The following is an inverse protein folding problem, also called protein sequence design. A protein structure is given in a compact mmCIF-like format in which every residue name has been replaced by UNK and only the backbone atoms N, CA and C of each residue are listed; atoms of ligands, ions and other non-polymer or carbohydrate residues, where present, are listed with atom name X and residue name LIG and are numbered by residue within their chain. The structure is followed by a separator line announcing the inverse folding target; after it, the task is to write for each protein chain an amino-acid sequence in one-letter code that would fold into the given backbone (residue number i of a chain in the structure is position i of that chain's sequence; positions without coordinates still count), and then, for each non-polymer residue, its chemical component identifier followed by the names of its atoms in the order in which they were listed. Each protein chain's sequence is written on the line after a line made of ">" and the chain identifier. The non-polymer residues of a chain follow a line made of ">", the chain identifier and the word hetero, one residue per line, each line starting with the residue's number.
data_IF_549671652242
#
_entry.id   IF_549671652242
#
_cell.length_a   1.000
_cell.length_b   1.000
_cell.length_c   1.000
_cell.angle_alpha   90.00
_cell.angle_beta   90.00
_cell.angle_gamma   90.00
#
_symmetry.space_group_name_H-M   'P 1'
#
loop_
_entity.id
_entity.type
_entity.pdbx_description
1 polymer ?
#
# COMPACT_ATOMS: atom_id res chain seq x y z
N UNK A 1 -0.26 9.29 -9.92
CA UNK A 1 0.67 9.26 -10.03
C UNK A 1 1.66 7.51 -10.29
N UNK A 2 2.95 8.05 -11.10
CA UNK A 2 3.45 6.35 -11.32
C UNK A 2 3.64 5.70 -10.55
N UNK A 3 4.25 4.60 -11.13
CA UNK A 3 4.96 3.61 -10.33
C UNK A 3 5.75 4.07 -9.13
N UNK A 4 7.09 4.91 -9.69
CA UNK A 4 8.35 5.09 -8.73
C UNK A 4 8.11 6.25 -7.84
N UNK A 5 6.75 6.62 -7.85
CA UNK A 5 6.63 8.03 -7.04
C UNK A 5 6.05 7.43 -6.27
N UNK A 6 4.78 6.33 -6.16
CA UNK A 6 3.96 5.97 -5.81
C UNK A 6 4.61 4.58 -4.77
N UNK A 7 6.16 3.64 -5.23
CA UNK A 7 6.87 3.31 -4.56
C UNK A 7 7.39 4.15 -3.42
N UNK A 8 7.96 5.13 -3.89
CA UNK A 8 8.96 6.31 -2.99
C UNK A 8 7.86 7.06 -2.30
N UNK A 9 6.71 7.21 -2.25
CA UNK A 9 5.33 7.78 -1.10
C UNK A 9 5.49 6.43 0.09
N UNK A 10 4.95 5.18 -0.59
CA UNK A 10 5.05 4.51 0.10
C UNK A 10 6.40 3.74 1.41
N UNK A 11 7.28 3.96 0.82
CA UNK A 11 8.21 3.66 1.44
C UNK A 11 9.04 4.60 2.16
N UNK A 12 8.87 6.05 2.61
CA UNK A 12 8.57 7.25 3.38
C UNK A 12 7.75 6.81 3.87
N UNK A 13 6.56 6.58 4.02
CA UNK A 13 5.31 6.85 4.80
C UNK A 13 5.93 5.62 5.82
N UNK A 14 6.47 4.54 5.21
CA UNK A 14 6.24 3.45 6.15
C UNK A 14 7.62 3.77 7.51
N UNK A 15 8.57 4.30 6.59
CA UNK A 15 9.72 4.48 7.68
C UNK A 15 9.37 5.63 8.39
N UNK A 16 8.53 6.43 8.46
CA UNK A 16 8.06 7.82 9.46
C UNK A 16 7.16 7.20 10.08
N UNK A 17 6.38 6.57 10.06
CA UNK A 17 4.68 6.20 10.48
C UNK A 17 3.75 6.76 9.71
N UNK A 18 4.04 7.71 8.92
CA UNK A 18 3.21 8.98 8.34
C UNK A 18 1.80 7.53 7.31
N UNK A 19 1.56 6.77 7.71
CA UNK A 19 0.44 6.00 7.20
C UNK A 19 -1.19 5.78 8.08
N UNK A 20 -2.07 5.29 7.26
CA UNK A 20 -3.41 4.95 8.00
C UNK A 20 -4.31 3.65 7.44
N UNK A 21 -4.76 3.33 7.83
CA UNK A 21 -5.50 1.99 7.13
C UNK A 21 -6.79 2.40 7.00
N UNK A 22 -7.32 2.03 5.87
CA UNK A 22 -9.07 2.41 5.24
C UNK A 22 -9.88 1.71 6.24
N UNK A 23 -10.51 1.84 6.98
CA UNK A 23 -11.88 1.54 7.28
C UNK A 23 -12.57 0.69 6.78
N UNK A 24 -12.76 -0.59 6.41
CA UNK A 24 -13.99 -0.99 5.83
C UNK A 24 -14.71 -2.69 6.48
N UNK A 25 -15.54 -2.38 7.34
CA UNK A 25 -16.26 -3.17 7.58
C UNK A 25 -15.25 -4.34 8.16
N UNK A 26 -15.52 -5.71 7.69
CA UNK A 26 -15.22 -6.79 8.29
C UNK A 26 -13.89 -7.33 7.45
N UNK A 27 -13.42 -6.57 6.64
CA UNK A 27 -12.03 -6.39 5.88
C UNK A 27 -11.06 -6.38 6.91
N UNK A 28 -10.62 -6.16 7.99
CA UNK A 28 -9.57 -6.03 8.94
C UNK A 28 -8.86 -7.09 9.06
N UNK A 29 -9.12 -8.50 8.77
CA UNK A 29 -8.71 -9.82 8.49
C UNK A 29 -7.92 -9.54 7.25
N UNK A 30 -7.68 -8.62 6.25
CA UNK A 30 -6.82 -8.43 5.25
C UNK A 30 -5.44 -7.66 5.14
N UNK A 31 -5.88 -7.00 6.10
CA UNK A 31 -4.55 -6.27 6.48
C UNK A 31 -3.82 -6.62 8.05
N UNK A 32 -2.99 -7.34 7.60
CA UNK A 32 -1.87 -7.79 8.27
C UNK A 32 -0.76 -6.51 9.64
N UNK A 33 -0.65 -5.49 8.48
CA UNK A 33 -0.17 -4.59 8.56
C UNK A 33 -1.02 -3.67 9.94
N UNK A 34 -1.96 -3.65 9.83
CA UNK A 34 -2.88 -2.98 10.52
C UNK A 34 -3.42 -3.88 11.80
N UNK A 35 -3.07 -5.15 11.92
CA UNK A 35 -3.31 -5.84 13.06
C UNK A 35 -1.60 -6.57 13.53
N UNK A 36 -0.45 -6.04 13.27
CA UNK A 36 0.70 -6.02 13.97
C UNK A 36 1.19 -7.51 13.30
N UNK A 37 0.53 -8.42 12.37
CA UNK A 37 1.27 -9.80 12.03
C UNK A 37 2.38 -9.40 11.39
N UNK A 38 2.47 -8.40 10.53
CA UNK A 38 3.30 -8.16 9.77
C UNK A 38 3.80 -6.71 10.01
N UNK A 39 5.21 -6.14 10.02
CA UNK A 39 5.90 -5.02 10.08
C UNK A 39 5.72 -3.90 8.90
N UNK A 40 6.00 -2.29 9.53
CA UNK A 40 6.36 -1.76 7.90
C UNK A 40 7.79 -2.28 7.72
N UNK A 41 9.01 -2.30 8.17
CA UNK A 41 9.99 -3.25 7.39
C UNK A 41 9.64 -4.06 6.64
N UNK A 42 9.19 -5.04 6.83
CA UNK A 42 8.75 -6.16 5.59
C UNK A 42 8.22 -5.94 4.51
N UNK A 43 7.32 -5.04 4.92
CA UNK A 43 6.55 -4.17 3.53
C UNK A 43 7.32 -3.40 2.56
N UNK A 44 8.24 -2.72 3.54
CA UNK A 44 9.33 -2.18 2.37
C UNK A 44 10.31 -2.94 2.37
N UNK A 45 10.48 -4.39 2.80
CA UNK A 45 11.44 -4.90 2.44
C UNK A 45 10.93 -6.18 1.01
N UNK A 46 9.74 -6.36 0.96
CA UNK A 46 8.94 -6.79 0.09
C UNK A 46 8.65 -5.95 -1.43
N UNK A 47 8.11 -4.42 -0.92
CA UNK A 47 8.10 -3.30 -2.06
C UNK A 47 9.33 -3.09 -2.53
N UNK A 48 10.54 -2.72 -1.85
CA UNK A 48 11.80 -2.35 -2.26
C UNK A 48 12.25 -3.32 -3.69
N UNK A 49 11.57 -4.24 -3.39
CA UNK A 49 12.22 -5.56 -4.29
C UNK A 49 11.50 -5.76 -5.55
N UNK A 50 10.31 -5.06 -6.12
CA UNK A 50 9.41 -4.46 -6.91
C UNK A 50 10.03 -4.14 -7.94
N UNK A 51 9.82 -4.15 -9.30
CA UNK A 51 9.42 -2.88 -10.30
C UNK A 51 8.02 -2.74 -11.04
N UNK A 52 8.04 -2.43 -12.01
CA UNK A 52 7.04 -1.47 -13.00
C UNK A 52 5.99 -2.91 -13.54
N UNK A 53 6.83 -4.15 -13.39
CA UNK A 53 5.60 -5.07 -13.82
C UNK A 53 5.07 -6.00 -12.93
N UNK A 54 5.23 -5.41 -11.27
CA UNK A 54 4.61 -5.77 -10.19
C UNK A 54 3.56 -5.27 -9.83
N UNK A 55 3.43 -3.95 -10.59
CA UNK A 55 2.49 -2.73 -10.47
C UNK A 55 1.28 -2.76 -11.21
N UNK A 56 -0.10 -2.73 -10.55
CA UNK A 56 -0.58 -1.73 -11.66
C UNK A 56 -1.78 -0.48 -10.45
N UNK A 57 -2.18 0.35 -11.73
CA UNK A 57 -2.83 1.29 -11.01
C UNK A 57 -4.41 1.32 -11.63
N UNK A 58 -4.94 2.21 -10.61
CA UNK A 58 -6.44 2.07 -11.01
C UNK A 58 -7.09 2.87 -10.68
N UNK A 59 -8.11 4.10 -10.85
CA UNK A 59 -8.85 5.08 -10.04
C UNK A 59 -9.82 4.89 -9.00
N UNK A 60 -9.93 5.39 -7.80
CA UNK A 60 -10.05 5.10 -6.68
C UNK A 60 -11.54 4.98 -7.22
N UNK A 61 -12.84 3.89 -6.58
CA UNK A 61 -14.27 4.13 -7.38
C UNK A 61 -14.83 4.69 -6.61
N UNK A 62 -14.75 5.59 -5.18
CA UNK A 62 -15.38 7.05 -4.53
C UNK A 62 -14.20 7.98 -4.84
N UNK A 63 -13.79 8.17 -4.77
CA UNK A 63 -12.79 9.02 -5.46
C UNK A 63 -11.93 9.11 -5.90
N UNK A 64 -12.92 10.09 -7.15
CA UNK A 64 -12.05 10.96 -8.39
C UNK A 64 -10.61 11.40 -8.25
N UNK A 65 -10.14 10.75 -9.32
CA UNK A 65 -8.46 11.46 -9.18
C UNK A 65 -7.83 10.96 -8.44
N UNK A 66 -8.20 10.15 -7.71
CA UNK A 66 -6.94 9.46 -6.67
C UNK A 66 -6.52 7.99 -7.06
N UNK A 67 -5.46 7.77 -7.27
CA UNK A 67 -5.12 6.60 -8.04
C UNK A 67 -5.04 5.39 -6.78
N UNK A 68 -5.33 4.30 -7.35
CA UNK A 68 -5.49 2.99 -6.02
C UNK A 68 -3.87 2.19 -6.75
N UNK A 69 -2.91 2.30 -5.90
CA UNK A 69 -1.67 0.96 -6.41
C UNK A 69 -2.05 -0.16 -5.42
N UNK A 70 -1.51 -1.14 -6.90
CA UNK A 70 -1.38 -2.55 -6.11
C UNK A 70 -0.32 -3.10 -6.68
N UNK A 71 0.84 -3.91 -6.01
CA UNK A 71 1.84 -4.32 -6.20
C UNK A 71 1.34 -5.86 -5.61
N UNK A 72 2.00 -6.63 -6.40
CA UNK A 72 1.91 -8.30 -5.98
C UNK A 72 3.03 -8.94 -6.40
N UNK A 73 3.81 -9.40 -5.69
CA UNK A 73 5.17 -10.11 -5.89
C UNK A 73 4.97 -10.80 -4.97
N UNK A 74 5.81 -12.22 -5.31
CA UNK A 74 6.33 -13.57 -4.26
C UNK A 74 4.97 -13.67 -3.36
N UNK A 75 4.31 -13.77 -3.93
CA UNK A 75 2.65 -13.74 -2.75
C UNK A 75 2.24 -12.95 -2.04
N UNK A 76 3.25 -11.30 -2.27
CA UNK A 76 2.14 -10.51 -1.27
C UNK A 76 1.21 -9.53 -1.77
N UNK A 77 0.04 -9.13 -1.83
CA UNK A 77 -0.81 -8.24 -2.18
C UNK A 77 -0.66 -6.91 -1.45
N UNK A 78 -0.08 -5.95 -1.84
CA UNK A 78 0.35 -4.28 -0.96
C UNK A 78 -1.17 -3.58 -1.84
N UNK A 79 -2.34 -3.02 -1.35
CA UNK A 79 -2.95 -2.19 -1.96
C UNK A 79 -3.04 -0.77 -1.16
N UNK A 80 -2.98 0.21 -1.46
CA UNK A 80 -2.65 1.66 -1.24
C UNK A 80 -2.85 2.68 -1.91
N UNK A 81 -3.38 3.61 -1.38
CA UNK A 81 -3.46 5.50 -2.16
C UNK A 81 -2.72 6.08 -1.04
N UNK A 82 -2.52 7.74 -2.27
CA UNK A 82 -1.85 8.32 -1.63
C UNK A 82 -2.70 9.53 -1.26
N UNK A 83 -2.87 10.20 -0.38
CA UNK A 83 -3.55 11.50 0.35
C UNK A 83 -2.24 12.06 1.21
N UNK A 84 -1.06 12.65 0.27
CA UNK A 84 0.30 13.46 0.54
C UNK A 84 -0.01 13.84 1.96
N UNK A 85 -0.06 14.33 3.31
CA UNK A 85 1.70 13.41 2.83
C UNK A 85 1.31 11.97 3.45
N UNK A 86 0.37 11.53 3.63
CA UNK A 86 -0.16 10.28 4.10
C UNK A 86 0.29 8.92 2.91
N UNK A 87 0.02 7.74 3.63
CA UNK A 87 -0.18 6.52 2.45
C UNK A 87 -1.21 5.36 3.25
N UNK A 88 -2.34 5.27 2.89
CA UNK A 88 -3.49 5.25 3.26
C UNK A 88 -3.70 3.46 2.44
N UNK A 89 -3.38 2.04 3.44
CA UNK A 89 -3.56 0.82 3.04
C UNK A 89 -4.95 0.34 2.93
N UNK A 90 -5.54 0.22 2.07
CA UNK A 90 -6.53 -0.60 1.96
C UNK A 90 -6.00 -2.07 2.46
N UNK A 91 -5.63 -2.46 2.16
CA UNK A 91 -5.02 -3.92 2.03
C UNK A 91 -3.49 -4.60 2.28
N UNK A 92 -2.88 -4.88 3.14
CA UNK A 92 -1.76 -6.23 3.16
C UNK A 92 -2.05 -7.32 3.76
N UNK A 93 -1.56 -8.36 2.93
CA UNK A 93 -1.50 -9.58 3.25
C UNK A 93 -0.57 -10.93 2.10
N UNK A 94 -0.19 -11.34 2.44
CA UNK A 94 0.45 -12.55 1.84
C UNK A 94 -0.27 -13.40 0.97
#
# INVERSE_FOLDING_TARGET
>A
MGFKAAKSALIKALKNGDFQHEARGSITVKNLLATGQVTPQEVISIVARCDGSHHSCSEHHQVKGVDVHLIKYSGWYVKFYVIAPDVWFISVHQ
#
